data_IF_820211486720
#
_entry.id   IF_820211486720
#
_cell.length_a   1.000
_cell.length_b   1.000
_cell.length_c   1.000
_cell.angle_alpha   90.00
_cell.angle_beta   90.00
_cell.angle_gamma   90.00
#
_symmetry.space_group_name_H-M   'P 1'
#
loop_
_entity.id
_entity.type
_entity.pdbx_description
1 polymer ?
#
# COMPACT_ATOMS: atom_id res chain seq x y z
N UNK A 1 -24.42 -9.82 -20.98
CA UNK A 1 -24.61 -10.61 -19.85
C UNK A 1 -23.75 -9.74 -18.70
N UNK A 2 -24.07 -9.00 -17.32
CA UNK A 2 -23.16 -8.03 -17.14
C UNK A 2 -22.78 -8.99 -15.67
N UNK A 3 -21.72 -8.69 -15.39
CA UNK A 3 -20.87 -9.64 -14.06
C UNK A 3 -21.34 -8.80 -13.15
N UNK A 4 -21.87 -9.51 -11.88
CA UNK A 4 -22.18 -8.86 -10.72
C UNK A 4 -20.87 -7.91 -9.84
N UNK A 5 -20.69 -7.49 -10.05
CA UNK A 5 -19.90 -6.41 -9.53
C UNK A 5 -19.45 -6.65 -7.96
N UNK A 6 -20.33 -5.98 -7.53
CA UNK A 6 -20.34 -6.47 -5.95
C UNK A 6 -20.52 -6.92 -5.05
N UNK A 7 -21.05 -8.79 -5.79
CA UNK A 7 -20.68 -9.71 -5.71
C UNK A 7 -19.01 -10.28 -5.55
N UNK A 8 -18.65 -9.61 -6.71
CA UNK A 8 -16.91 -10.18 -6.85
C UNK A 8 -16.19 -9.44 -6.13
N UNK A 9 -16.36 -8.02 -5.78
CA UNK A 9 -15.68 -6.94 -4.75
C UNK A 9 -15.53 -7.57 -3.73
N UNK A 10 -16.84 -8.30 -3.29
CA UNK A 10 -16.88 -8.94 -1.62
C UNK A 10 -16.25 -10.16 -1.41
N UNK A 11 -15.78 -10.77 -2.94
CA UNK A 11 -15.02 -12.09 -2.88
C UNK A 11 -13.33 -11.81 -3.05
N UNK A 12 -13.13 -10.64 -3.73
CA UNK A 12 -11.80 -10.12 -3.54
C UNK A 12 -11.20 -9.65 -2.78
N UNK A 13 -11.98 -8.60 -2.22
CA UNK A 13 -11.75 -7.94 -0.31
C UNK A 13 -12.29 -8.88 0.55
N UNK A 14 -12.56 -10.20 0.57
CA UNK A 14 -12.88 -11.12 1.41
C UNK A 14 -11.83 -12.36 1.25
N UNK A 15 -11.46 -12.68 -0.31
CA UNK A 15 -10.42 -13.64 -0.55
C UNK A 15 -9.19 -13.55 0.64
N UNK A 16 -8.81 -14.54 1.43
CA UNK A 16 -7.58 -15.02 2.22
C UNK A 16 -6.88 -15.43 1.14
N UNK A 17 -5.49 -16.23 1.55
CA UNK A 17 -4.32 -16.82 1.28
C UNK A 17 -5.14 -18.26 0.95
N UNK A 18 -5.84 -18.62 1.59
CA UNK A 18 -6.69 -19.96 1.65
C UNK A 18 -7.32 -20.10 0.63
N UNK A 19 -8.41 -19.41 0.31
CA UNK A 19 -9.48 -18.89 -0.85
C UNK A 19 -8.64 -19.11 -1.98
N UNK A 20 -7.39 -18.24 -2.31
CA UNK A 20 -6.70 -18.20 -3.32
C UNK A 20 -6.13 -19.40 -3.82
N UNK A 21 -5.47 -20.62 -2.71
CA UNK A 21 -5.01 -21.56 -2.69
C UNK A 21 -6.27 -22.57 -3.06
N UNK A 22 -7.03 -22.15 -2.78
CA UNK A 22 -8.74 -23.58 -3.10
C UNK A 22 -9.18 -23.06 -4.42
N UNK A 23 -8.93 -21.78 -4.83
CA UNK A 23 -8.73 -21.28 -6.37
C UNK A 23 -8.15 -21.86 -7.49
N UNK A 24 -6.63 -21.95 -6.78
CA UNK A 24 -5.97 -22.57 -7.88
C UNK A 24 -6.07 -24.17 -7.67
N UNK A 25 -6.37 -24.80 -6.41
CA UNK A 25 -6.92 -26.02 -6.54
C UNK A 25 -8.20 -26.72 -7.23
N UNK A 26 -9.14 -25.78 -7.13
CA UNK A 26 -10.10 -26.10 -8.09
C UNK A 26 -10.25 -25.57 -9.73
N UNK A 27 -9.50 -24.69 -9.94
CA UNK A 27 -9.69 -24.47 -11.63
C UNK A 27 -8.07 -24.10 -12.27
N UNK A 28 -7.41 -25.68 -11.99
CA UNK A 28 -6.42 -26.03 -12.79
C UNK A 28 -6.14 -25.65 -13.88
N UNK A 29 -7.38 -25.32 -14.35
CA UNK A 29 -6.89 -25.26 -16.80
C UNK A 29 -6.85 -23.32 -16.80
N UNK A 30 -6.56 -22.78 -15.32
CA UNK A 30 -6.96 -21.32 -15.62
C UNK A 30 -5.02 -21.13 -15.30
N UNK A 31 -4.40 -22.71 -14.79
CA UNK A 31 -3.25 -22.05 -14.47
C UNK A 31 -1.93 -22.91 -15.12
N UNK A 32 -0.52 -22.28 -15.31
CA UNK A 32 0.36 -23.11 -15.63
C UNK A 32 1.14 -23.14 -15.05
N UNK A 33 1.80 -24.87 -14.61
CA UNK A 33 2.55 -24.61 -13.73
C UNK A 33 3.58 -25.11 -14.76
N UNK A 34 4.89 -24.31 -14.40
CA UNK A 34 6.49 -24.31 -14.98
C UNK A 34 7.20 -25.41 -14.66
N UNK A 35 8.41 -25.73 -15.54
CA UNK A 35 9.37 -26.47 -14.53
C UNK A 35 9.69 -26.85 -13.72
N UNK A 36 9.94 -25.67 -13.00
CA UNK A 36 10.68 -25.27 -11.66
C UNK A 36 9.52 -25.12 -10.28
N UNK A 37 8.33 -25.78 -10.86
CA UNK A 37 7.03 -25.57 -10.02
C UNK A 37 6.33 -24.45 -9.73
N UNK A 38 6.58 -23.60 -10.27
CA UNK A 38 6.12 -22.16 -10.33
C UNK A 38 4.46 -21.92 -11.15
N UNK A 39 3.40 -22.39 -10.29
CA UNK A 39 2.03 -22.02 -10.64
C UNK A 39 1.85 -20.83 -10.65
N UNK A 40 1.66 -20.31 -12.17
CA UNK A 40 1.31 -19.08 -12.96
C UNK A 40 -0.46 -19.29 -13.84
N UNK A 41 -0.97 -18.31 -13.64
CA UNK A 41 -2.14 -17.75 -14.50
C UNK A 41 -1.76 -17.37 -15.86
N UNK A 42 -2.49 -18.76 -16.36
CA UNK A 42 -2.48 -18.73 -17.81
C UNK A 42 -2.90 -16.93 -18.39
N UNK A 43 -2.07 -16.75 -19.49
CA UNK A 43 -2.38 -15.31 -20.43
C UNK A 43 -3.80 -15.09 -20.73
N UNK A 44 -4.28 -16.36 -21.55
CA UNK A 44 -5.74 -15.68 -22.18
C UNK A 44 -6.55 -15.89 -21.22
N UNK A 45 -6.38 -16.80 -19.78
CA UNK A 45 -7.67 -16.62 -18.54
C UNK A 45 -7.25 -14.89 -18.38
N UNK A 46 -6.40 -14.29 -18.08
CA UNK A 46 -5.75 -13.34 -18.18
C UNK A 46 -6.31 -12.40 -18.95
N UNK A 47 -6.24 -12.45 -20.43
CA UNK A 47 -7.24 -11.60 -21.09
C UNK A 47 -8.41 -11.62 -21.01
N UNK A 48 -9.05 -12.86 -20.49
CA UNK A 48 -10.53 -12.88 -20.34
C UNK A 48 -11.46 -12.07 -19.31
N UNK A 49 -10.08 -12.16 -18.12
CA UNK A 49 -10.86 -11.47 -16.73
C UNK A 49 -10.47 -9.98 -17.09
N UNK A 50 -9.65 -9.56 -18.02
CA UNK A 50 -9.80 -7.68 -18.39
C UNK A 50 -10.87 -7.46 -19.36
N UNK A 51 -11.46 -8.45 -20.29
CA UNK A 51 -12.33 -8.13 -20.86
C UNK A 51 -13.42 -8.03 -20.45
N UNK A 52 -13.89 -9.11 -19.26
CA UNK A 52 -15.00 -8.81 -18.44
C UNK A 52 -14.89 -8.04 -17.06
N UNK A 53 -14.17 -7.38 -17.21
CA UNK A 53 -13.84 -6.32 -15.99
C UNK A 53 -13.35 -5.12 -16.30
N UNK A 54 -13.82 -4.62 -17.40
CA UNK A 54 -13.37 -3.74 -17.91
C UNK A 54 -13.20 -2.59 -17.36
N UNK A 55 -13.84 -2.19 -16.41
CA UNK A 55 -13.70 -0.45 -15.39
C UNK A 55 -13.11 -1.75 -14.19
N UNK A 56 -13.11 -2.61 -13.93
CA UNK A 56 -12.24 -2.66 -12.64
C UNK A 56 -10.82 -3.46 -12.68
N UNK A 57 -10.46 -3.99 -14.12
CA UNK A 57 -9.70 -5.09 -14.60
C UNK A 57 -8.11 -4.91 -13.85
N UNK A 58 -7.63 -4.04 -14.19
CA UNK A 58 -6.46 -3.86 -13.28
C UNK A 58 -6.63 -4.15 -11.88
N UNK A 59 -7.67 -3.19 -10.87
CA UNK A 59 -7.60 -4.16 -9.62
C UNK A 59 -7.75 -5.38 -9.35
N UNK A 60 -9.08 -6.40 -10.33
CA UNK A 60 -8.76 -7.46 -9.92
C UNK A 60 -7.78 -8.40 -10.19
N UNK A 61 -7.42 -8.00 -11.87
CA UNK A 61 -6.13 -9.01 -12.52
C UNK A 61 -5.03 -9.22 -10.94
N UNK A 62 -4.37 -7.79 -10.67
CA UNK A 62 -3.47 -7.28 -9.57
C UNK A 62 -3.69 -7.81 -8.45
N UNK A 63 -5.27 -8.21 -7.73
CA UNK A 63 -5.43 -9.02 -6.13
C UNK A 63 -5.38 -10.52 -6.93
N UNK A 64 -5.63 -10.93 -7.80
CA UNK A 64 -5.99 -12.38 -7.72
C UNK A 64 -4.66 -12.86 -8.50
N UNK A 65 -3.74 -12.53 -8.73
CA UNK A 65 -2.34 -13.20 -9.33
C UNK A 65 -1.11 -13.16 -7.96
N UNK A 66 -0.52 -13.97 -8.15
CA UNK A 66 0.53 -14.34 -6.62
C UNK A 66 1.42 -13.36 -6.74
N UNK A 67 1.53 -12.86 -5.81
CA UNK A 67 2.26 -11.36 -5.34
C UNK A 67 3.92 -11.62 -5.97
N UNK A 68 4.65 -12.70 -6.32
CA UNK A 68 6.05 -12.50 -6.85
C UNK A 68 5.35 -13.11 -8.60
N UNK A 69 4.51 -13.15 -9.28
CA UNK A 69 3.85 -12.98 -10.48
C UNK A 69 3.05 -11.72 -10.87
N UNK A 70 2.72 -10.85 -10.03
CA UNK A 70 1.97 -9.87 -10.42
C UNK A 70 3.27 -8.96 -10.15
N UNK A 71 4.72 -8.78 -9.45
CA UNK A 71 5.50 -7.77 -9.55
C UNK A 71 6.62 -8.36 -10.80
N UNK A 72 6.83 -9.45 -10.65
CA UNK A 72 7.23 -9.74 -12.19
C UNK A 72 6.72 -9.40 -13.26
N UNK A 73 5.88 -9.58 -13.67
CA UNK A 73 4.66 -8.59 -14.84
C UNK A 73 4.71 -6.91 -14.72
N UNK A 74 4.41 -6.70 -13.80
CA UNK A 74 4.56 -5.06 -13.58
C UNK A 74 6.06 -4.74 -14.04
N UNK A 75 6.79 -5.57 -13.67
CA UNK A 75 8.53 -4.67 -13.63
C UNK A 75 8.97 -5.24 -15.41
N UNK A 76 8.22 -6.13 -15.83
CA UNK A 76 7.78 -6.32 -17.84
C UNK A 76 6.92 -4.91 -18.55
N UNK A 77 6.24 -5.02 -17.47
CA UNK A 77 5.23 -3.65 -18.12
C UNK A 77 6.19 -2.84 -18.19
N UNK A 78 6.74 -2.18 -16.80
CA UNK A 78 7.41 -0.99 -16.71
C UNK A 78 8.69 -0.89 -17.78
N UNK A 79 9.45 -2.07 -18.08
CA UNK A 79 10.65 -2.65 -18.83
C UNK A 79 9.99 -1.79 -20.25
N UNK A 80 9.50 -2.45 -20.86
CA UNK A 80 8.48 -2.22 -22.49
C UNK A 80 8.20 -0.96 -22.55
N UNK A 81 7.68 0.04 -21.70
CA UNK A 81 7.15 1.55 -21.48
C UNK A 81 8.45 1.63 -21.68
N UNK A 82 9.28 1.77 -20.85
CA UNK A 82 10.49 2.56 -21.16
C UNK A 82 10.58 3.81 -20.17
N UNK A 83 11.84 4.83 -19.99
CA UNK A 83 12.43 5.41 -18.75
C UNK A 83 11.01 5.80 -18.06
N UNK A 84 10.21 6.62 -18.26
CA UNK A 84 9.29 6.87 -17.78
C UNK A 84 8.46 6.55 -17.09
N UNK A 85 8.78 4.85 -17.04
CA UNK A 85 7.84 4.00 -16.34
C UNK A 85 9.33 3.37 -15.15
N UNK A 86 9.98 4.02 -15.20
CA UNK A 86 11.09 2.70 -14.21
C UNK A 86 11.08 2.89 -12.92
N UNK A 87 10.09 4.07 -12.25
CA UNK A 87 9.43 4.43 -11.18
C UNK A 87 9.09 3.00 -10.89
N UNK A 88 8.41 2.33 -11.28
CA UNK A 88 7.82 1.10 -10.94
C UNK A 88 8.54 -0.22 -11.02
N UNK A 89 9.70 -0.38 -11.52
CA UNK A 89 10.51 -0.84 -11.35
C UNK A 89 11.53 -0.61 -9.68
N UNK A 90 12.01 0.40 -9.29
CA UNK A 90 12.60 1.21 -8.49
C UNK A 90 11.29 0.68 -7.34
N UNK A 91 10.22 1.27 -7.50
CA UNK A 91 9.10 1.32 -5.97
C UNK A 91 9.12 -0.46 -5.81
N UNK A 92 9.24 -1.03 -6.70
CA UNK A 92 8.91 -2.99 -6.30
C UNK A 92 10.41 -3.24 -5.46
N UNK A 93 11.78 -3.20 -6.20
CA UNK A 93 12.95 -3.25 -5.86
C UNK A 93 13.13 -3.02 -4.29
N UNK A 94 13.02 -1.33 -4.11
CA UNK A 94 13.17 -0.79 -2.94
C UNK A 94 12.17 -1.32 -1.56
N UNK A 95 10.87 -1.38 -1.81
CA UNK A 95 9.55 -1.48 -0.92
C UNK A 95 9.53 -3.01 -0.76
N UNK A 96 9.74 -4.22 -1.23
CA UNK A 96 9.34 -5.24 -1.36
C UNK A 96 10.59 -5.73 -0.34
N UNK A 97 10.31 -6.45 0.72
CA UNK A 97 11.55 -7.73 1.08
C UNK A 97 12.38 -8.38 -0.11
N UNK A 98 13.56 -9.08 1.21
CA UNK A 98 14.66 -9.09 -0.12
C UNK A 98 13.62 -10.96 -0.65
N UNK A 99 13.33 -11.63 -0.03
CA UNK A 99 12.68 -12.97 -0.71
C UNK A 99 11.17 -12.71 -1.51
N UNK A 100 10.11 -11.42 -1.39
CA UNK A 100 9.43 -10.99 -2.10
C UNK A 100 10.04 -10.56 -3.34
N UNK A 101 11.13 -10.28 -3.22
CA UNK A 101 11.88 -9.43 -4.49
C UNK A 101 12.42 -10.48 -5.17
N UNK A 102 13.04 -11.82 -4.78
CA UNK A 102 13.86 -12.82 -4.90
C UNK A 102 13.17 -13.67 -5.68
N UNK A 103 11.45 -14.01 -4.84
CA UNK A 103 10.62 -14.61 -5.50
C UNK A 103 9.63 -13.92 -6.79
N UNK A 104 9.95 -12.83 -7.16
CA UNK A 104 9.46 -12.16 -8.24
C UNK A 104 10.78 -12.42 -9.26
N UNK A 105 11.77 -12.23 -9.40
CA UNK A 105 12.65 -12.65 -10.13
C UNK A 105 12.83 -14.27 -10.45
N UNK A 106 12.54 -14.90 -9.62
CA UNK A 106 11.73 -16.62 -9.93
C UNK A 106 10.75 -16.56 -10.72
N UNK A 107 9.87 -16.13 -10.55
CA UNK A 107 8.73 -15.61 -11.22
C UNK A 107 8.65 -15.29 -12.70
N UNK A 108 9.64 -14.24 -12.89
CA UNK A 108 10.12 -13.39 -14.11
C UNK A 108 10.89 -14.63 -15.11
N UNK A 109 11.68 -15.81 -14.42
CA UNK A 109 12.02 -16.71 -15.47
C UNK A 109 10.94 -17.41 -15.84
N UNK A 110 10.25 -18.17 -14.85
CA UNK A 110 9.28 -18.42 -15.63
C UNK A 110 8.02 -18.09 -16.38
N UNK A 111 7.64 -16.54 -16.70
CA UNK A 111 6.74 -16.02 -17.37
C UNK A 111 7.44 -15.89 -18.64
N UNK A 112 8.88 -15.34 -18.28
CA UNK A 112 9.69 -14.76 -20.23
C UNK A 112 10.98 -15.71 -20.49
N UNK A 113 11.00 -16.45 -19.72
CA UNK A 113 12.38 -17.43 -20.30
C UNK A 113 13.55 -16.10 -20.24
N UNK A 114 13.78 -15.40 -19.13
CA UNK A 114 14.78 -14.97 -19.27
C UNK A 114 14.93 -14.27 -18.17
N UNK A 115 16.30 -13.71 -17.30
CA UNK A 115 16.04 -12.84 -16.05
C UNK A 115 15.68 -11.48 -16.19
N UNK A 116 15.49 -10.72 -15.17
CA UNK A 116 15.07 -9.33 -15.00
C UNK A 116 16.34 -8.44 -15.55
N UNK A 117 17.51 -8.94 -15.13
CA UNK A 117 18.82 -8.43 -14.92
C UNK A 117 19.13 -8.48 -16.65
N UNK A 118 19.10 -9.55 -16.93
CA UNK A 118 19.56 -9.88 -18.50
C UNK A 118 18.37 -8.74 -19.15
N UNK A 119 17.11 -8.80 -18.51
CA UNK A 119 16.08 -7.77 -19.86
C UNK A 119 17.26 -6.16 -19.64
N UNK A 120 16.87 -6.09 -18.38
CA UNK A 120 17.52 -4.24 -18.03
C UNK A 120 19.10 -4.38 -18.57
N UNK A 121 19.98 -5.46 -19.26
CA UNK A 121 21.18 -5.13 -19.92
C UNK A 121 20.83 -5.04 -21.18
N UNK A 122 19.99 -4.36 -21.46
CA UNK A 122 19.40 -4.76 -23.27
C UNK A 122 18.54 -3.23 -23.60
N UNK A 123 18.02 -2.72 -22.35
CA UNK A 123 17.90 -0.92 -21.95
C UNK A 123 19.09 0.06 -22.29
N UNK A 124 18.94 0.67 -22.89
CA UNK A 124 19.93 1.82 -23.43
C UNK A 124 19.42 2.91 -22.01
N UNK A 125 20.47 3.69 -21.54
CA UNK A 125 20.20 4.90 -20.41
C UNK A 125 20.97 4.83 -19.59
N UNK A 126 21.03 5.64 -18.51
CA UNK A 126 21.97 6.12 -17.87
C UNK A 126 21.57 5.42 -16.01
N UNK A 127 20.32 4.83 -16.54
CA UNK A 127 19.54 4.14 -15.49
C UNK A 127 19.71 2.85 -15.35
N UNK A 128 20.23 2.06 -15.80
CA UNK A 128 20.21 0.50 -16.47
C UNK A 128 21.13 -0.02 -15.15
N UNK A 129 22.38 0.63 -14.63
CA UNK A 129 23.68 0.46 -13.94
C UNK A 129 22.64 0.44 -12.33
N UNK A 130 21.77 1.58 -11.99
CA UNK A 130 20.99 1.49 -10.70
C UNK A 130 19.50 0.02 -11.03
N UNK A 131 19.30 0.09 -11.99
CA UNK A 131 18.05 -0.72 -12.29
C UNK A 131 18.41 -1.76 -12.11
N UNK A 132 19.68 -2.21 -12.48
CA UNK A 132 19.99 -4.03 -12.61
C UNK A 132 20.75 -3.91 -10.85
N UNK A 133 21.30 -3.11 -10.22
CA UNK A 133 21.55 -3.32 -8.76
C UNK A 133 20.34 -3.41 -8.23
N UNK A 134 19.06 -2.90 -8.59
CA UNK A 134 18.45 -2.42 -7.35
C UNK A 134 17.95 -4.01 -7.18
N UNK A 135 17.55 -4.39 -8.34
CA UNK A 135 16.63 -5.63 -9.00
C UNK A 135 17.34 -7.15 -8.04
N UNK A 136 18.47 -6.78 -8.50
CA UNK A 136 19.83 -7.84 -7.87
C UNK A 136 20.03 -7.77 -6.61
N UNK A 137 19.33 -7.03 -5.78
CA UNK A 137 19.72 -6.48 -4.17
C UNK A 137 18.89 -7.89 -3.32
N UNK A 138 19.70 -8.69 -2.78
CA UNK A 138 19.33 -9.58 -1.34
C UNK A 138 19.88 -8.79 -0.24
N UNK A 139 18.96 -7.59 -0.03
CA UNK A 139 19.54 -6.87 1.64
C UNK A 139 19.49 -7.87 2.78
N UNK A 140 19.92 -7.41 3.62
CA UNK A 140 20.41 -7.56 5.19
C UNK A 140 18.87 -6.96 5.65
N UNK A 141 17.87 -7.88 6.31
CA UNK A 141 17.07 -7.33 7.06
C UNK A 141 16.96 -7.08 8.48
N UNK A 142 18.08 -7.34 9.01
CA UNK A 142 18.08 -6.96 10.40
C UNK A 142 18.20 -6.30 10.80
N UNK A 143 18.75 -5.65 12.13
CA UNK A 143 18.57 -4.24 13.10
C UNK A 143 20.09 -4.06 13.42
N UNK A 144 20.51 -4.06 12.41
CA UNK A 144 22.75 -4.18 12.74
C UNK A 144 22.23 -2.44 12.19
N UNK A 145 22.95 -2.08 12.48
CA UNK A 145 23.28 -0.35 12.26
C UNK A 145 25.07 0.28 12.59
N UNK A 146 25.52 0.53 11.95
CA UNK A 146 26.94 1.09 12.50
C UNK A 146 26.64 2.92 12.04
N UNK A 147 26.23 3.12 13.18
CA UNK A 147 26.24 4.79 12.61
C UNK A 147 27.46 5.49 12.17
N UNK A 148 28.76 4.65 12.78
CA UNK A 148 30.21 5.66 12.19
C UNK A 148 30.27 4.97 10.72
N UNK A 149 29.60 4.42 10.06
CA UNK A 149 29.39 3.67 8.37
C UNK A 149 28.43 4.86 7.79
N UNK A 150 27.16 4.63 8.97
CA UNK A 150 25.98 5.11 8.07
C UNK A 150 26.76 6.49 7.47
N UNK A 151 27.69 7.39 8.58
CA UNK A 151 27.67 8.99 8.20
C UNK A 151 29.02 9.07 7.56
N UNK A 152 29.64 7.96 7.17
CA UNK A 152 30.99 8.24 6.29
C UNK A 152 30.24 7.94 4.78
N UNK A 153 29.44 7.32 5.09
CA UNK A 153 28.61 6.61 3.43
C UNK A 153 27.48 8.20 2.94
N UNK A 154 26.69 8.77 3.91
CA UNK A 154 26.49 10.19 3.93
C UNK A 154 27.45 10.83 3.18
N UNK A 155 28.53 10.71 3.48
CA UNK A 155 29.42 11.62 3.03
C UNK A 155 29.55 11.78 1.68
N UNK A 156 30.20 10.08 1.52
CA UNK A 156 30.08 9.98 0.07
C UNK A 156 28.78 10.03 -1.02
N UNK A 157 27.81 10.11 -0.52
CA UNK A 157 26.38 10.25 -1.19
C UNK A 157 26.76 12.23 -1.13
N UNK A 158 27.28 12.63 -0.37
CA UNK A 158 27.28 14.00 -0.57
C UNK A 158 27.65 14.65 -1.57
N UNK A 159 29.29 14.15 -1.03
CA UNK A 159 30.29 14.24 -2.08
C UNK A 159 29.94 14.28 -3.70
N UNK A 160 29.23 13.03 -4.16
CA UNK A 160 28.78 12.50 -5.25
C UNK A 160 27.94 13.16 -6.05
N UNK A 161 27.13 13.55 -4.91
CA UNK A 161 25.66 14.77 -5.23
C UNK A 161 26.46 16.34 -5.86
N UNK A 162 27.13 16.72 -4.65
CA UNK A 162 27.62 18.02 -5.22
C UNK A 162 28.95 18.45 -5.48
N UNK A 163 30.08 17.69 -5.45
CA UNK A 163 31.12 17.58 -6.03
C UNK A 163 31.60 16.76 -7.55
N UNK A 164 30.36 16.27 -8.08
CA UNK A 164 30.25 16.08 -9.63
C UNK A 164 29.56 16.42 -10.03
N UNK A 165 29.87 16.20 -11.80
CA UNK A 165 29.04 16.46 -12.71
C UNK A 165 27.64 15.80 -12.30
N UNK A 166 26.80 16.87 -12.17
CA UNK A 166 25.41 16.85 -11.55
C UNK A 166 24.93 15.37 -12.56
N UNK A 167 25.01 15.53 -13.79
CA UNK A 167 24.39 14.74 -14.81
C UNK A 167 25.39 13.07 -14.45
N UNK A 168 25.76 12.64 -13.64
CA UNK A 168 26.90 12.00 -13.75
C UNK A 168 26.41 10.69 -12.34
N UNK A 169 25.63 10.93 -11.48
CA UNK A 169 25.10 10.59 -10.21
C UNK A 169 24.95 9.02 -9.90
N UNK A 170 24.30 9.00 -11.49
CA UNK A 170 23.92 7.53 -12.10
C UNK A 170 25.18 6.73 -12.32
N UNK A 171 26.15 6.79 -12.71
CA UNK A 171 27.86 6.82 -13.52
C UNK A 171 28.71 6.74 -11.73
N UNK A 172 28.43 6.99 -10.66
CA UNK A 172 28.89 7.10 -9.48
C UNK A 172 29.07 5.70 -8.57
N UNK A 173 29.78 4.65 -8.90
CA UNK A 173 29.56 3.37 -8.30
C UNK A 173 29.17 3.22 -6.70
N UNK A 174 30.19 3.88 -5.55
CA UNK A 174 29.92 3.78 -4.74
C UNK A 174 28.07 4.39 -4.60
N UNK A 175 27.97 5.08 -4.93
CA UNK A 175 26.65 5.29 -4.89
C UNK A 175 25.48 4.59 -4.99
N UNK A 176 25.72 3.98 -6.04
CA UNK A 176 24.75 2.75 -6.46
C UNK A 176 25.07 1.74 -5.60
N UNK A 177 25.98 1.36 -4.99
CA UNK A 177 26.14 0.46 -4.50
C UNK A 177 25.72 0.45 -3.12
N UNK A 178 26.07 1.33 -2.32
CA UNK A 178 25.40 1.84 -0.91
C UNK A 178 24.03 1.23 -1.06
N UNK A 179 23.39 2.82 -2.33
CA UNK A 179 21.67 2.47 -2.58
C UNK A 179 21.29 0.85 -2.62
N UNK A 180 22.36 -0.05 -3.12
CA UNK A 180 21.72 -1.36 -3.65
C UNK A 180 21.95 -2.36 -2.68
N UNK A 181 22.30 -2.11 -2.17
CA UNK A 181 23.46 -2.95 -1.01
C UNK A 181 22.86 -2.89 0.45
N UNK A 182 22.64 -1.95 1.07
CA UNK A 182 22.67 -1.73 2.27
C UNK A 182 21.41 -2.32 2.83
N UNK A 183 21.46 -2.19 4.24
CA UNK A 183 20.00 -2.67 4.61
C UNK A 183 18.84 -1.39 4.91
N UNK A 184 17.89 -1.46 4.33
CA UNK A 184 16.40 0.23 4.24
C UNK A 184 17.24 0.62 6.53
N UNK A 185 17.19 -0.22 7.01
CA UNK A 185 17.78 0.71 8.39
C UNK A 185 19.14 1.57 8.19
N UNK A 186 20.09 0.52 7.40
CA UNK A 186 21.12 1.69 7.72
C UNK A 186 21.12 2.44 6.20
N UNK A 187 20.41 2.54 5.51
CA UNK A 187 19.91 3.94 4.55
C UNK A 187 19.44 5.00 5.41
N UNK A 188 18.10 4.74 6.04
CA UNK A 188 17.81 5.40 6.93
C UNK A 188 18.53 6.46 7.65
N UNK A 189 19.29 5.45 9.00
CA UNK A 189 20.63 6.26 9.53
C UNK A 189 21.77 7.25 8.38
N UNK A 190 22.06 7.09 7.32
CA UNK A 190 22.72 7.48 6.51
C UNK A 190 21.71 8.74 5.84
N UNK A 191 20.45 8.46 5.66
CA UNK A 191 19.58 9.94 5.61
C UNK A 191 19.25 10.50 6.80
N UNK A 192 19.12 10.40 7.96
CA UNK A 192 19.52 11.45 9.25
C UNK A 192 21.06 12.05 8.86
N UNK A 193 21.94 11.08 8.90
CA UNK A 193 22.90 12.28 8.87
C UNK A 193 23.33 12.74 7.70
N UNK A 194 23.20 12.61 6.84
CA UNK A 194 22.85 13.78 5.71
C UNK A 194 21.90 14.77 6.18
N UNK A 195 20.55 14.87 6.02
CA UNK A 195 20.10 15.85 6.62
C UNK A 195 20.43 16.86 8.28
N UNK A 196 21.12 15.86 8.84
CA UNK A 196 22.14 16.64 9.77
C UNK A 196 23.15 17.75 9.36
N UNK A 197 24.04 17.01 8.64
CA UNK A 197 25.71 17.22 8.52
C UNK A 197 25.78 18.43 7.29
N UNK A 198 24.33 18.18 6.55
CA UNK A 198 24.30 19.76 5.13
C UNK A 198 23.37 20.58 5.35
N UNK A 199 23.11 21.45 4.26
CA UNK A 199 22.13 22.29 4.19
C UNK A 199 21.23 22.08 3.77
N UNK A 200 21.19 21.59 2.97
CA UNK A 200 20.01 20.52 1.84
C UNK A 200 19.98 19.66 2.58
N UNK A 201 18.63 18.71 2.27
CA UNK A 201 18.18 17.47 2.49
C UNK A 201 18.65 16.28 1.51
N UNK A 202 19.10 15.39 1.69
CA UNK A 202 18.28 14.64 0.77
C UNK A 202 17.94 14.63 -0.63
N UNK A 203 16.84 14.43 -0.27
CA UNK A 203 15.63 14.80 -1.07
C UNK A 203 15.54 16.18 -2.02
N UNK A 204 15.94 17.18 -1.52
CA UNK A 204 16.32 18.86 -1.91
C UNK A 204 17.53 18.34 -2.85
N UNK A 205 18.41 18.08 -2.65
CA UNK A 205 19.76 17.68 -3.54
C UNK A 205 19.08 16.96 -4.48
N UNK A 206 18.93 15.59 -4.50
CA UNK A 206 18.08 15.09 -5.96
C UNK A 206 16.99 15.13 -6.32
N UNK A 207 16.38 17.08 -6.19
CA UNK A 207 15.48 17.30 -6.98
C UNK A 207 16.02 17.32 -8.43
N UNK A 208 15.49 16.99 -10.02
CA UNK A 208 15.76 16.65 -10.75
C UNK A 208 16.32 15.72 -11.29
N UNK A 209 16.70 14.30 -10.39
CA UNK A 209 16.77 13.14 -10.73
C UNK A 209 16.08 12.44 -9.97
N UNK A 210 14.87 12.49 -11.45
CA UNK A 210 13.81 11.79 -10.85
C UNK A 210 13.88 10.06 -10.30
N UNK A 211 15.13 9.42 -11.05
CA UNK A 211 14.70 7.98 -10.30
C UNK A 211 15.54 7.55 -8.94
N UNK A 212 16.60 8.53 -8.71
CA UNK A 212 17.06 8.30 -7.50
C UNK A 212 16.73 9.22 -6.44
N UNK A 213 15.52 10.08 -6.55
CA UNK A 213 14.59 10.72 -5.27
C UNK A 213 13.85 9.65 -5.43
N UNK A 214 12.93 8.95 -6.46
CA UNK A 214 12.42 8.33 -6.19
C UNK A 214 12.61 6.56 -5.33
N UNK A 215 14.13 6.48 -5.80
CA UNK A 215 15.07 4.77 -5.01
C UNK A 215 15.11 5.59 -3.28
N UNK A 216 15.37 6.94 -3.17
CA UNK A 216 15.73 6.85 -1.90
C UNK A 216 14.59 7.27 -0.86
N UNK A 217 13.47 7.90 -1.55
CA UNK A 217 12.04 7.92 -0.78
C UNK A 217 11.48 6.76 -1.01
N UNK A 218 11.92 5.96 -1.82
CA UNK A 218 11.40 4.24 -1.63
C UNK A 218 11.97 3.64 -0.37
N UNK A 219 13.19 3.73 -0.28
CA UNK A 219 14.08 3.11 0.68
C UNK A 219 14.11 3.53 2.08
N UNK A 220 14.17 4.86 2.50
CA UNK A 220 14.32 5.92 3.50
C UNK A 220 13.06 5.94 4.11
N UNK A 221 12.11 6.67 3.19
CA UNK A 221 11.12 7.76 3.13
C UNK A 221 9.53 7.03 2.47
N UNK A 222 9.12 5.97 2.50
CA UNK A 222 8.53 5.12 1.67
C UNK A 222 6.92 5.76 1.73
N UNK A 223 6.45 6.32 2.45
CA UNK A 223 5.50 7.42 3.03
C UNK A 223 5.21 8.29 1.89
N UNK A 224 6.49 9.31 2.01
CA UNK A 224 6.89 10.45 0.91
C UNK A 224 6.47 9.96 -0.39
N UNK A 225 6.86 8.96 -0.48
CA UNK A 225 7.24 8.05 -2.24
C UNK A 225 5.36 8.02 -2.41
N UNK A 226 4.77 7.05 -1.66
CA UNK A 226 3.30 6.51 -1.60
C UNK A 226 2.04 7.90 -1.74
N UNK A 227 2.58 8.61 -0.85
CA UNK A 227 1.82 10.05 -0.83
C UNK A 227 1.85 10.68 -1.76
N UNK A 228 3.15 11.27 -2.60
CA UNK A 228 3.35 12.22 -3.84
C UNK A 228 3.28 11.19 -5.04
N UNK A 229 2.83 9.79 -5.10
CA UNK A 229 2.11 9.11 -6.18
C UNK A 229 0.56 9.02 -6.46
N UNK A 230 0.11 8.77 -5.08
CA UNK A 230 -1.12 8.78 -4.84
C UNK A 230 -1.74 10.57 -4.94
N UNK A 231 -1.37 11.53 -4.24
CA UNK A 231 -1.36 12.31 -4.46
C UNK A 231 -2.08 13.19 -6.26
N UNK A 232 -0.71 12.63 -6.81
CA UNK A 232 -0.16 13.26 -8.79
C UNK A 232 -1.64 12.28 -9.08
N UNK A 233 -1.95 10.90 -8.57
CA UNK A 233 -3.23 10.02 -9.64
C UNK A 233 -4.38 10.82 -9.15
N UNK A 234 -4.92 11.21 -7.73
CA UNK A 234 -5.84 11.92 -7.54
C UNK A 234 -6.53 13.51 -8.10
N UNK A 235 -5.25 14.34 -8.78
CA UNK A 235 -5.31 15.35 -9.41
C UNK A 235 -6.63 15.68 -10.53
N UNK A 236 -7.09 16.38 -10.87
CA UNK A 236 -8.69 16.03 -12.17
C UNK A 236 -7.51 16.42 -13.70
N UNK A 237 -6.31 16.84 -13.03
CA UNK A 237 -5.87 16.70 -14.66
C UNK A 237 -4.33 15.79 -14.85
N UNK A 238 -4.35 14.73 -14.08
CA UNK A 238 -3.99 13.49 -13.87
C UNK A 238 -3.96 12.86 -14.96
N UNK A 239 -2.57 12.37 -15.85
CA UNK A 239 -2.55 11.66 -16.96
C UNK A 239 -2.83 10.30 -16.35
N UNK A 240 -3.50 9.27 -17.71
CA UNK A 240 -3.95 8.04 -17.79
C UNK A 240 -3.03 7.07 -16.90
N UNK A 241 -1.87 7.42 -16.68
CA UNK A 241 -0.35 6.50 -16.03
C UNK A 241 -0.37 6.77 -15.00
N UNK A 242 -0.66 8.39 -14.43
CA UNK A 242 -0.91 8.46 -12.94
C UNK A 242 -2.34 8.16 -12.75
N UNK A 243 -3.11 8.33 -13.11
CA UNK A 243 -4.34 7.55 -12.67
C UNK A 243 -4.61 5.88 -12.73
N UNK A 244 -3.87 5.00 -12.88
CA UNK A 244 -3.65 3.82 -13.19
C UNK A 244 -2.28 3.44 -12.33
N UNK A 245 -1.35 4.32 -11.48
CA UNK A 245 -0.44 4.07 -10.52
C UNK A 245 -1.37 4.06 -9.12
N UNK A 246 -2.94 4.59 -9.00
CA UNK A 246 -3.67 4.57 -7.51
C UNK A 246 -4.17 3.10 -7.50
N UNK A 247 -4.27 2.41 -8.76
CA UNK A 247 -4.61 0.96 -8.53
C UNK A 247 -3.88 0.20 -7.70
N UNK A 248 -2.49 0.07 -8.36
CA UNK A 248 -0.94 -0.66 -8.60
C UNK A 248 -0.72 -0.20 -6.94
N UNK A 249 -0.43 1.01 -6.25
CA UNK A 249 -0.21 1.24 -4.82
C UNK A 249 -1.02 0.87 -4.46
N UNK A 250 -2.29 0.84 -4.37
CA UNK A 250 -3.47 0.89 -3.41
C UNK A 250 -3.20 -1.24 -3.12
N UNK A 251 -3.29 -1.59 -4.58
CA UNK A 251 -3.62 -3.29 -4.47
C UNK A 251 -2.18 -3.98 -3.90
N UNK A 252 -1.08 -3.33 -4.43
CA UNK A 252 0.01 -3.94 -4.11
C UNK A 252 0.43 -3.51 -2.64
N UNK A 253 0.58 -2.21 -2.76
CA UNK A 253 1.08 -1.77 -1.25
C UNK A 253 0.33 -1.87 0.03
N UNK A 254 -0.87 -2.49 0.37
CA UNK A 254 -1.53 -2.30 1.46
C UNK A 254 -1.01 -2.18 2.57
N UNK A 255 -0.09 -3.47 3.04
CA UNK A 255 0.79 -3.57 4.32
C UNK A 255 1.22 -2.64 4.47
N UNK A 256 1.94 -2.18 3.19
CA UNK A 256 2.96 -0.57 3.54
C UNK A 256 2.17 0.49 3.89
N UNK A 257 1.12 0.66 3.30
CA UNK A 257 0.67 1.60 3.35
C UNK A 257 -0.27 2.03 4.58
N UNK A 258 -0.80 0.69 5.56
CA UNK A 258 -1.29 0.65 6.68
C UNK A 258 0.00 1.16 7.72
N UNK A 259 1.14 0.22 7.90
CA UNK A 259 2.24 0.49 8.23
C UNK A 259 2.72 1.44 8.74
N UNK A 260 2.71 2.67 8.04
CA UNK A 260 2.94 4.00 7.57
C UNK A 260 1.62 4.88 8.52
N UNK A 261 0.19 4.64 8.25
CA UNK A 261 -0.88 5.15 8.97
C UNK A 261 -1.25 5.68 7.95
N UNK A 262 -1.19 5.43 6.71
CA UNK A 262 -1.64 6.43 5.67
C UNK A 262 -3.56 5.92 6.11
N UNK A 263 -4.15 7.48 5.94
CA UNK A 263 -5.57 7.46 6.36
C UNK A 263 -6.55 7.51 5.30
N UNK A 264 -7.21 6.79 5.27
CA UNK A 264 -8.11 6.64 3.98
C UNK A 264 -9.25 7.72 3.42
N UNK A 265 -9.17 8.67 4.30
CA UNK A 265 -9.99 9.94 4.38
C UNK A 265 -10.01 10.62 2.99
N UNK A 266 -8.28 10.90 2.04
CA UNK A 266 -7.94 11.53 1.62
C UNK A 266 -8.42 10.86 -0.24
N UNK A 267 -8.11 9.34 0.11
CA UNK A 267 -8.21 8.26 -1.06
C UNK A 267 -10.11 8.84 -1.76
N UNK A 268 -11.11 8.80 0.16
CA UNK A 268 -12.51 8.93 -0.12
C UNK A 268 -13.09 10.32 -0.17
N UNK A 269 -12.57 10.92 -0.43
CA UNK A 269 -12.77 12.25 -1.03
C UNK A 269 -12.37 12.20 -2.88
N UNK A 270 -11.76 11.82 -3.43
CA UNK A 270 -11.30 11.40 -4.97
C UNK A 270 -12.04 10.28 -5.86
N UNK A 271 -12.19 9.75 -5.22
CA UNK A 271 -12.88 8.01 -5.40
C UNK A 271 -14.10 8.32 -5.40
N UNK A 272 -15.26 7.94 -6.76
CA UNK A 272 -16.48 7.94 -7.29
C UNK A 272 -16.53 6.56 -7.64
N UNK A 273 -18.02 6.34 -6.30
CA UNK A 273 -18.83 4.90 -7.27
C UNK A 273 -17.88 3.74 -6.63
N UNK A 274 -18.53 2.19 -6.93
CA UNK A 274 -17.67 0.95 -6.94
C UNK A 274 -16.18 1.00 -6.93
N UNK A 275 -15.14 1.66 -7.44
CA UNK A 275 -13.84 1.61 -7.70
C UNK A 275 -13.87 2.33 -6.06
N UNK A 276 -14.09 3.33 -5.41
CA UNK A 276 -14.32 3.54 -3.75
C UNK A 276 -14.41 2.71 -3.33
N UNK A 277 -14.82 1.78 -3.36
CA UNK A 277 -15.66 0.66 -2.49
C UNK A 277 -14.62 -0.58 -2.68
N UNK A 278 -14.00 -0.62 -4.03
CA UNK A 278 -13.24 -1.85 -3.81
C UNK A 278 -11.71 -1.16 -3.22
N UNK A 279 -11.54 -0.05 -3.38
CA UNK A 279 -10.54 0.50 -3.07
C UNK A 279 -10.20 0.82 -1.63
N UNK A 280 -11.39 0.98 -0.96
CA UNK A 280 -11.35 1.43 1.12
C UNK A 280 -11.35 -0.13 1.38
N UNK A 281 -12.19 -1.18 0.78
CA UNK A 281 -12.58 -2.47 1.44
C UNK A 281 -11.01 -2.93 1.44
N UNK A 282 -10.26 -2.62 0.21
CA UNK A 282 -8.67 -3.57 0.28
C UNK A 282 -7.65 -2.60 1.42
N UNK A 283 -7.94 -1.75 1.97
CA UNK A 283 -7.15 -0.69 2.48
C UNK A 283 -7.88 -1.25 3.56
N UNK A 284 -9.12 -1.46 4.27
CA UNK A 284 -9.71 -1.52 5.59
C UNK A 284 -9.09 -2.93 5.91
N UNK A 285 -9.16 -4.07 5.21
CA UNK A 285 -8.72 -5.48 5.60
C UNK A 285 -7.83 -5.48 6.17
N UNK A 286 -6.77 -4.43 5.18
CA UNK A 286 -4.80 -4.46 5.71
C UNK A 286 -4.92 -4.49 7.15
N UNK A 287 -5.78 -3.08 7.71
CA UNK A 287 -5.96 -2.16 9.04
C UNK A 287 -6.57 -3.29 10.05
N UNK A 288 -7.46 -4.54 9.50
CA UNK A 288 -8.28 -4.76 10.62
C UNK A 288 -7.10 -6.54 10.79
N UNK A 289 -6.22 -7.03 9.82
CA UNK A 289 -5.66 -8.12 9.76
C UNK A 289 -3.95 -7.75 11.12
N UNK A 290 -3.45 -6.54 10.77
CA UNK A 290 -3.11 -5.77 11.96
C UNK A 290 -3.24 -5.65 13.01
N UNK A 291 -5.00 -5.65 13.73
CA UNK A 291 -5.29 -5.18 15.07
C UNK A 291 -6.05 -6.58 15.90
N UNK A 292 -5.26 -7.81 15.31
CA UNK A 292 -5.69 -9.10 16.53
C UNK A 292 -4.36 -9.39 16.34
N UNK A 293 -4.28 -10.22 17.71
CA UNK A 293 -4.51 -9.93 18.83
C UNK A 293 -3.41 -9.98 19.97
N UNK A 294 -2.46 -8.66 19.88
CA UNK A 294 -1.50 -9.23 20.91
C UNK A 294 -1.20 -7.65 20.83
N UNK A 295 -2.14 -6.83 20.30
CA UNK A 295 -1.90 -5.03 20.76
C UNK A 295 -2.73 -5.05 21.98
N UNK A 296 -1.79 -4.26 23.36
CA UNK A 296 -2.72 -3.63 24.66
C UNK A 296 -3.55 -2.85 23.99
N UNK A 297 -5.07 -2.65 25.16
CA UNK A 297 -6.07 -1.86 25.18
C UNK A 297 -5.80 -0.47 24.91
N UNK A 298 -4.07 -0.37 25.84
CA UNK A 298 -3.96 1.36 25.48
C UNK A 298 -3.90 2.23 24.36
N UNK A 299 -3.05 1.33 23.99
CA UNK A 299 -2.76 1.99 22.45
C UNK A 299 -4.08 2.35 21.43
N UNK A 300 -5.23 1.43 21.61
CA UNK A 300 -6.30 1.91 20.72
C UNK A 300 -6.96 2.11 21.36
N UNK A 301 -6.58 2.94 22.49
CA UNK A 301 -7.91 4.08 23.18
C UNK A 301 -7.11 6.16 22.85
N UNK A 302 -5.80 5.78 22.13
CA UNK A 302 -4.83 6.66 21.94
C UNK A 302 -4.62 7.05 20.70
N UNK A 303 -5.13 6.29 19.67
CA UNK A 303 -5.22 6.07 18.32
C UNK A 303 -6.69 6.65 17.35
N UNK A 304 -7.73 5.73 18.68
CA UNK A 304 -9.19 6.13 18.55
C UNK A 304 -9.30 7.60 19.12
N UNK A 305 -8.77 8.03 20.26
CA UNK A 305 -8.63 9.79 20.67
C UNK A 305 -8.12 10.49 20.17
N UNK A 306 -6.98 10.60 18.77
CA UNK A 306 -6.55 11.13 18.14
C UNK A 306 -7.49 11.42 16.69
N UNK A 307 -8.29 10.44 16.16
CA UNK A 307 -9.06 10.51 15.09
C UNK A 307 -10.50 11.16 15.61
N UNK A 308 -10.94 11.15 16.92
CA UNK A 308 -12.15 11.91 17.22
C UNK A 308 -11.61 13.66 17.24
N UNK A 309 -10.64 14.07 17.84
CA UNK A 309 -10.06 15.12 17.72
C UNK A 309 -10.04 16.29 16.71
N UNK A 310 -9.73 15.48 15.23
CA UNK A 310 -9.75 15.87 14.30
C UNK A 310 -11.50 15.70 13.53
N UNK A 311 -12.23 15.01 14.18
CA UNK A 311 -13.36 15.70 13.59
C UNK A 311 -14.29 16.98 13.99
N UNK A 312 -14.30 16.95 15.60
CA UNK A 312 -14.64 17.97 16.67
C UNK A 312 -14.37 19.10 15.82
N UNK A 313 -13.27 19.65 15.49
CA UNK A 313 -12.19 20.66 15.27
C UNK A 313 -13.13 20.77 13.62
N UNK A 314 -13.77 19.97 12.88
CA UNK A 314 -14.54 20.01 11.63
C UNK A 314 -15.85 20.68 11.55
N UNK A 315 -16.12 20.01 12.86
CA UNK A 315 -17.58 20.90 13.76
C UNK A 315 -17.91 22.11 13.67
N UNK A 316 -16.73 22.42 14.11
CA UNK A 316 -17.32 24.32 14.65
C UNK A 316 -17.38 25.01 13.48
N UNK A 317 -17.26 25.21 12.01
CA UNK A 317 -17.56 25.64 11.17
C UNK A 317 -18.83 25.98 10.20
N UNK A 318 -19.99 24.68 10.75
CA UNK A 318 -20.94 24.54 10.16
C UNK A 318 -22.00 24.87 11.29
N UNK A 319 -21.93 25.78 11.49
CA UNK A 319 -23.26 26.98 12.95
C UNK A 319 -23.11 27.86 12.68
N UNK A 320 -23.63 28.30 10.94
CA UNK A 320 -23.93 30.05 10.95
C UNK A 320 -25.16 29.99 9.70
N UNK A 321 -26.12 29.01 10.34
CA UNK A 321 -27.54 29.20 9.51
C UNK A 321 -28.70 28.40 9.85
N UNK A 322 -29.45 29.27 10.53
CA UNK A 322 -30.28 28.74 11.66
C UNK A 322 -31.54 27.86 11.25
N UNK A 323 -31.67 26.93 12.17
CA UNK A 323 -32.91 26.18 13.04
C UNK A 323 -32.80 26.73 14.35
N UNK A 324 -33.26 27.65 15.00
CA UNK A 324 -33.58 27.97 16.53
C UNK A 324 -34.70 28.36 16.63
N UNK A 325 -35.86 27.02 17.50
CA UNK A 325 -36.19 27.32 17.75
C UNK A 325 -37.75 25.73 18.07
N UNK A 326 -38.08 25.28 19.21
CA UNK A 326 -38.94 24.65 20.00
C UNK A 326 -38.55 23.50 20.02
N UNK A 327 -37.74 22.85 20.85
CA UNK A 327 -38.34 21.79 21.80
C UNK A 327 -37.34 21.73 22.96
N UNK A 328 -37.60 22.99 24.14
CA UNK A 328 -37.48 23.13 25.33
C UNK A 328 -38.85 22.55 26.22
N UNK A 329 -37.92 21.49 27.08
CA UNK A 329 -38.97 20.81 28.20
C UNK A 329 -39.83 19.57 27.78
N UNK A 330 -39.19 18.38 28.05
CA UNK A 330 -39.86 17.29 28.68
C UNK A 330 -39.94 15.73 29.38
N UNK A 331 -39.59 15.00 30.03
CA UNK A 331 -39.14 14.16 30.48
C UNK A 331 -39.59 12.50 30.11
N UNK A 332 -39.33 12.37 29.17
CA UNK A 332 -39.80 10.87 28.64
C UNK A 332 -39.51 9.60 29.73
N UNK A 333 -40.72 9.02 30.44
CA UNK A 333 -40.48 8.12 31.43
C UNK A 333 -40.41 7.04 30.56
N UNK A 334 -39.58 6.01 32.10
CA UNK A 334 -39.48 4.39 31.03
C UNK A 334 -39.82 3.47 31.00
N UNK A 335 -40.96 3.79 31.02
CA UNK A 335 -42.22 2.80 29.93
C UNK A 335 -42.19 2.34 29.02
N UNK A 336 -41.98 3.11 28.17
CA UNK A 336 -42.10 3.10 26.39
C UNK A 336 -41.08 2.00 26.03
N UNK A 337 -39.77 1.62 27.02
CA UNK A 337 -39.04 0.53 26.35
C UNK A 337 -39.94 -0.74 26.56
N UNK A 338 -40.35 -0.96 27.80
CA UNK A 338 -40.54 -2.22 27.97
C UNK A 338 -41.88 -2.74 26.93
N UNK A 339 -42.36 -2.01 26.47
CA UNK A 339 -43.89 -1.89 25.18
C UNK A 339 -42.91 -2.49 23.59
N UNK A 340 -42.21 -1.81 23.53
CA UNK A 340 -40.74 -2.41 22.49
C UNK A 340 -40.39 -3.38 22.53
N UNK A 341 -40.12 -3.70 23.54
CA UNK A 341 -39.20 -5.22 23.91
C UNK A 341 -40.35 -6.32 23.72
N UNK A 342 -41.76 -6.17 25.02
CA UNK A 342 -42.76 -7.25 24.59
C UNK A 342 -43.01 -7.68 22.47
N UNK A 343 -43.07 -6.97 21.71
CA UNK A 343 -43.22 -7.16 20.64
C UNK A 343 -42.33 -7.63 19.79
N UNK A 344 -40.81 -7.83 19.70
CA UNK A 344 -39.68 -8.07 19.33
C UNK A 344 -39.73 -9.68 19.73
N UNK A 345 -39.99 -10.32 21.22
CA UNK A 345 -39.86 -11.99 21.88
C UNK A 345 -40.53 -12.90 20.22
N UNK A 346 -41.12 -12.41 19.53
CA UNK A 346 -41.51 -13.24 17.92
C UNK A 346 -40.34 -13.57 17.09
N UNK A 347 -39.79 -13.13 16.89
CA UNK A 347 -38.68 -13.48 15.52
C UNK A 347 -37.60 -14.21 16.56
N UNK A 348 -37.35 -15.76 16.34
CA UNK A 348 -36.14 -16.01 16.23
C UNK A 348 -34.73 -15.70 16.00
N UNK A 349 -33.82 -15.54 16.66
CA UNK A 349 -32.37 -15.05 16.31
C UNK A 349 -31.51 -16.20 17.46
N UNK A 350 -30.12 -16.36 16.82
CA UNK A 350 -29.73 -17.48 17.66
C UNK A 350 -28.55 -16.61 19.08
N UNK A 351 -28.16 -17.35 19.99
CA UNK A 351 -28.32 -16.73 21.32
C UNK A 351 -26.82 -16.13 21.51
N UNK A 352 -26.25 -15.89 20.96
CA UNK A 352 -24.54 -15.28 20.95
C UNK A 352 -24.99 -13.76 20.85
N UNK A 353 -26.32 -12.99 20.50
CA UNK A 353 -26.43 -11.39 20.83
C UNK A 353 -26.78 -11.16 21.77
N UNK A 354 -27.18 -11.75 23.13
CA UNK A 354 -27.39 -11.21 23.77
C UNK A 354 -26.32 -10.84 25.29
N UNK A 355 -25.03 -11.04 25.21
CA UNK A 355 -24.22 -11.06 25.72
C UNK A 355 -23.48 -9.68 25.58
N UNK A 356 -24.03 -8.92 24.04
CA UNK A 356 -23.03 -8.21 24.02
C UNK A 356 -24.20 -6.78 23.98
N UNK A 357 -25.12 -6.91 24.63
CA UNK A 357 -26.24 -5.77 25.09
C UNK A 357 -26.25 -5.71 26.74
N UNK A 358 -25.42 -7.02 27.49
CA UNK A 358 -25.43 -6.40 28.99
C UNK A 358 -24.05 -5.64 29.54
N UNK A 359 -23.36 -5.41 28.76
CA UNK A 359 -21.83 -4.95 28.79
C UNK A 359 -21.77 -3.43 28.91
N UNK A 360 -22.43 -3.02 27.96
CA UNK A 360 -23.15 -1.83 28.38
C UNK A 360 -23.71 -0.95 28.71
N UNK A 361 -24.59 -1.62 29.46
CA UNK A 361 -25.63 -0.98 30.37
C UNK A 361 -25.13 -1.29 31.70
N UNK A 362 -24.36 -1.95 31.70
CA UNK A 362 -23.30 -1.89 33.34
C UNK A 362 -22.46 -0.93 33.26
N UNK A 363 -22.14 -0.49 32.54
CA UNK A 363 -20.55 0.31 31.98
C UNK A 363 -21.53 1.42 31.99
N UNK A 364 -22.59 2.32 32.22
CA UNK A 364 -23.62 3.11 32.08
C UNK A 364 -23.91 3.94 33.66
N UNK A 365 -23.87 2.77 34.41
CA UNK A 365 -24.26 3.02 35.74
C UNK A 365 -23.46 2.69 36.61
N UNK A 366 -22.00 2.41 36.42
CA UNK A 366 -21.20 2.48 37.25
C UNK A 366 -19.80 4.21 37.28
N UNK A 367 -21.08 4.84 36.60
CA UNK A 367 -20.42 6.60 36.65
C UNK A 367 -21.47 7.49 37.31
N UNK A 368 -21.88 7.13 38.44
CA UNK A 368 -22.43 8.04 39.47
C UNK A 368 -22.60 7.38 40.74
N UNK A 369 -21.17 7.72 41.35
CA UNK A 369 -21.63 7.51 42.93
C UNK A 369 -20.58 9.16 43.33
#
# INVERSE_FOLDING_TARGET
IGVDEKSLISILTNSNEEHKRSLRKGSSKLFIEDENGFERWDQSSIKILKHQFNRFRDAVVLSLLHPWERDARLIEKAIRKGPKHYNVIVEIACTRSSDQLLGARKAYHSLFHHSIEEHLTHIKGRERKLLVALVSAYRYEGTGVNEDVAKSEAQILYEAINNGDKNKLLDHEDAIMILATRSKQHLQALYRHYNQSYDKTLAQDLEGEGILKDTVECLCTPQTYFTRVLEAAVKEDADEESKKALTRVIVTQKEQLVKEGFVPNKIQDILLGLYKDVMLASIAKSVAKNLSPTTPFYELSSIWRRSQKTYAQRCRFVSFLGICGVFRKAPLKVRTLAAFLRKRRKKHMPNDAVLWAFGDFAAFLGKRR
#
